data_IF_528349910042
#
_entry.id   IF_528349910042
#
_cell.length_a   1.000
_cell.length_b   1.000
_cell.length_c   1.000
_cell.angle_alpha   90.00
_cell.angle_beta   90.00
_cell.angle_gamma   90.00
#
_symmetry.space_group_name_H-M   'P 1'
#
loop_
_entity.id
_entity.type
_entity.pdbx_description
1 polymer ?
#
# COMPACT_ATOMS: atom_id res chain seq x y z
N UNK A 1 12.54 3.64 -49.65
CA UNK A 1 11.62 2.44 -48.27
C UNK A 1 12.52 2.64 -47.21
N UNK A 2 13.44 3.46 -46.96
CA UNK A 2 13.93 3.76 -45.50
C UNK A 2 13.15 5.13 -44.52
N UNK A 3 12.68 5.55 -45.23
CA UNK A 3 11.60 6.60 -44.31
C UNK A 3 10.58 6.25 -43.78
N UNK A 4 9.88 5.34 -44.36
CA UNK A 4 8.77 4.38 -43.38
C UNK A 4 8.97 3.79 -41.92
N UNK A 5 9.53 2.97 -41.95
CA UNK A 5 10.15 2.36 -41.02
C UNK A 5 10.85 3.18 -40.09
N UNK A 6 11.83 3.68 -39.82
CA UNK A 6 12.30 4.69 -39.32
C UNK A 6 11.20 5.74 -38.33
N UNK A 7 9.98 5.86 -38.60
CA UNK A 7 8.80 6.39 -38.06
C UNK A 7 8.19 5.45 -37.45
N UNK A 8 7.89 4.35 -37.86
CA UNK A 8 7.18 3.13 -37.18
C UNK A 8 8.08 3.11 -35.84
N UNK A 9 9.69 2.80 -35.86
CA UNK A 9 9.92 2.55 -34.72
C UNK A 9 9.97 3.50 -33.52
N UNK A 10 9.89 4.48 -34.01
CA UNK A 10 10.24 6.14 -33.43
C UNK A 10 8.45 5.74 -32.77
N UNK A 11 7.20 5.29 -33.46
CA UNK A 11 6.00 5.34 -32.53
C UNK A 11 6.05 4.39 -31.77
N UNK A 12 6.74 3.13 -32.25
CA UNK A 12 6.55 1.73 -31.34
C UNK A 12 7.51 2.40 -29.91
N UNK A 13 8.16 2.49 -29.98
CA UNK A 13 9.00 3.39 -29.02
C UNK A 13 9.15 4.05 -28.14
N UNK A 14 8.16 4.88 -28.54
CA UNK A 14 7.22 6.22 -28.08
C UNK A 14 6.10 5.83 -26.97
N UNK A 15 5.58 4.67 -27.91
CA UNK A 15 4.15 4.10 -27.06
C UNK A 15 4.64 3.27 -26.39
N UNK A 16 5.53 2.33 -26.04
CA UNK A 16 6.02 1.59 -25.16
C UNK A 16 6.81 2.49 -23.85
N UNK A 17 7.35 3.34 -24.25
CA UNK A 17 7.79 4.30 -23.20
C UNK A 17 6.82 5.32 -22.78
N UNK A 18 5.45 5.83 -23.73
CA UNK A 18 4.82 6.03 -22.63
C UNK A 18 3.67 5.37 -22.01
N UNK A 19 3.40 3.75 -22.23
CA UNK A 19 3.03 3.01 -22.02
C UNK A 19 3.67 2.58 -20.21
N UNK A 20 4.87 2.53 -20.51
CA UNK A 20 5.60 2.21 -19.51
C UNK A 20 5.95 3.68 -18.11
N UNK A 21 5.47 4.81 -18.70
CA UNK A 21 5.80 6.32 -18.20
C UNK A 21 4.15 5.77 -16.85
N UNK A 22 2.77 5.95 -18.06
CA UNK A 22 1.64 5.80 -17.48
C UNK A 22 1.53 4.30 -16.36
N UNK A 23 1.97 3.39 -16.69
CA UNK A 23 1.69 2.36 -15.78
C UNK A 23 3.12 3.19 -14.61
N UNK A 24 4.08 3.15 -14.89
CA UNK A 24 4.96 4.33 -13.77
C UNK A 24 3.69 5.43 -12.75
N UNK A 25 3.61 6.47 -13.46
CA UNK A 25 2.67 7.01 -13.41
C UNK A 25 1.57 6.45 -12.77
N UNK A 26 1.19 5.51 -13.05
CA UNK A 26 -0.40 5.20 -12.36
C UNK A 26 0.25 4.35 -11.00
N UNK A 27 1.67 4.27 -10.60
CA UNK A 27 2.40 3.13 -9.81
C UNK A 27 2.28 4.38 -8.78
N UNK A 28 2.91 5.95 -9.39
CA UNK A 28 3.22 7.17 -8.41
C UNK A 28 2.34 7.79 -8.12
N UNK A 29 0.81 7.55 -8.72
CA UNK A 29 -0.66 8.16 -8.17
C UNK A 29 -1.28 7.36 -6.74
N UNK A 30 -0.66 6.33 -5.73
CA UNK A 30 -1.76 5.22 -5.54
C UNK A 30 -1.17 5.26 -3.80
N UNK A 31 -0.88 6.65 -3.56
CA UNK A 31 -0.99 6.62 -1.89
C UNK A 31 -1.80 8.11 -2.01
N UNK A 32 -3.33 8.39 -1.62
CA UNK A 32 -4.08 9.87 -1.48
C UNK A 32 -3.62 10.57 -1.04
N UNK A 33 -2.81 10.13 0.15
CA UNK A 33 -2.00 11.00 1.06
C UNK A 33 -1.24 11.80 0.52
N UNK A 34 -0.33 11.56 -0.18
CA UNK A 34 0.94 12.14 -0.89
C UNK A 34 2.32 11.78 0.07
N UNK A 35 1.86 10.62 0.83
CA UNK A 35 3.07 9.56 1.09
C UNK A 35 4.39 9.46 -0.28
N UNK A 36 5.42 9.55 0.08
CA UNK A 36 6.37 8.98 -0.89
C UNK A 36 7.44 7.94 -0.08
N UNK A 37 6.85 6.62 -0.40
CA UNK A 37 7.33 5.41 0.23
C UNK A 37 8.54 5.08 -0.26
N UNK A 38 9.55 5.79 -1.18
CA UNK A 38 10.71 5.78 -1.83
C UNK A 38 11.99 6.16 -0.89
N UNK A 39 11.16 7.38 0.24
CA UNK A 39 11.80 7.97 0.77
C UNK A 39 11.62 7.44 2.58
N UNK A 40 10.86 6.42 2.39
CA UNK A 40 10.65 5.79 3.88
C UNK A 40 12.42 4.46 3.93
N UNK A 41 12.77 4.82 4.97
CA UNK A 41 13.78 3.86 6.04
C UNK A 41 13.01 2.43 5.46
N UNK A 42 13.89 1.47 5.38
CA UNK A 42 13.52 0.17 5.40
C UNK A 42 12.36 -0.42 6.05
N UNK A 43 13.08 -0.22 7.41
CA UNK A 43 11.89 -0.34 8.88
C UNK A 43 10.58 -0.40 8.64
N UNK A 44 10.40 1.50 7.83
CA UNK A 44 9.46 2.12 7.59
C UNK A 44 8.27 1.60 6.43
N UNK A 45 9.15 0.74 5.37
CA UNK A 45 8.99 0.15 4.27
C UNK A 45 8.01 -1.23 4.51
N UNK A 46 9.04 -2.04 5.98
CA UNK A 46 8.48 -3.03 5.88
C UNK A 46 6.99 -2.72 6.97
N UNK A 47 7.57 -2.02 7.73
CA UNK A 47 6.36 -1.80 8.58
C UNK A 47 4.72 -1.21 7.93
N UNK A 48 4.70 -0.64 6.81
CA UNK A 48 3.63 -0.31 6.14
C UNK A 48 3.55 -1.41 5.18
N UNK A 49 4.11 -2.56 4.63
CA UNK A 49 3.78 -3.55 3.88
C UNK A 49 3.29 -3.88 5.08
N UNK A 50 3.34 -4.69 6.38
CA UNK A 50 2.70 -5.50 7.19
C UNK A 50 1.30 -4.70 6.92
N UNK A 51 1.44 -3.26 7.81
CA UNK A 51 0.14 -2.36 8.01
C UNK A 51 -1.17 -2.74 6.34
N UNK A 52 -0.43 -2.12 5.19
CA UNK A 52 -1.23 -2.89 4.12
C UNK A 52 -2.31 -4.00 3.84
N UNK A 53 -0.84 -4.95 4.12
CA UNK A 53 -1.47 -6.20 4.29
C UNK A 53 -2.42 -6.56 5.65
N UNK A 54 -2.04 -6.29 6.54
CA UNK A 54 -3.42 -6.12 7.72
C UNK A 54 -4.58 -5.57 7.05
N UNK A 55 -4.65 -4.43 6.67
CA UNK A 55 -6.07 -4.19 6.48
C UNK A 55 -6.65 -4.88 5.07
N UNK A 56 -6.18 -5.14 4.28
CA UNK A 56 -6.53 -5.98 3.05
C UNK A 56 -6.72 -7.41 3.65
N UNK A 57 -6.60 -7.97 5.05
CA UNK A 57 -6.86 -9.40 5.96
C UNK A 57 -8.07 -8.85 6.97
N UNK A 58 -8.53 -7.82 7.23
CA UNK A 58 -9.59 -7.54 8.17
C UNK A 58 -10.60 -8.09 8.29
N UNK A 59 -11.26 -8.23 7.18
CA UNK A 59 -12.59 -9.01 6.71
C UNK A 59 -12.85 -10.25 7.24
N UNK A 60 -11.25 -11.12 6.77
CA UNK A 60 -10.86 -12.72 6.22
C UNK A 60 -10.80 -13.19 5.20
N UNK A 61 -10.92 -12.16 3.99
CA UNK A 61 -10.38 -12.80 2.83
C UNK A 61 -9.68 -11.02 1.79
N UNK A 62 -8.72 -12.10 0.99
CA UNK A 62 -8.68 -10.65 -0.11
C UNK A 62 -9.32 -10.69 -1.21
N UNK A 63 -10.02 -9.47 -1.86
CA UNK A 63 -10.82 -9.72 -2.95
C UNK A 63 -9.89 -9.56 -3.62
N UNK A 64 -10.63 -9.23 -4.87
CA UNK A 64 -9.79 -9.28 -6.51
C UNK A 64 -9.54 -7.85 -6.60
N UNK A 65 -9.90 -6.87 -5.68
CA UNK A 65 -9.78 -5.17 -5.66
C UNK A 65 -8.99 -5.12 -5.46
N UNK A 66 -8.45 -5.92 -4.53
CA UNK A 66 -7.39 -5.55 -3.14
C UNK A 66 -5.61 -6.07 -3.40
N UNK A 67 -6.00 -6.90 -4.86
CA UNK A 67 -4.56 -7.68 -5.31
C UNK A 67 -3.48 -6.88 -5.49
N UNK A 68 -4.24 -5.17 -5.79
CA UNK A 68 -2.56 -4.23 -6.52
C UNK A 68 -2.09 -3.84 -5.08
N UNK A 69 -3.24 -3.66 -4.17
CA UNK A 69 -2.81 -3.37 -2.52
C UNK A 69 -1.29 -4.62 -2.32
N UNK A 70 -1.27 -5.86 -2.17
CA UNK A 70 -0.81 -7.02 -1.73
C UNK A 70 0.55 -6.27 -2.67
N UNK A 71 0.47 -6.60 -3.94
CA UNK A 71 1.89 -6.60 -4.68
C UNK A 71 2.05 -5.46 -4.35
N UNK A 72 1.83 -4.08 -4.29
CA UNK A 72 2.30 -2.96 -3.71
C UNK A 72 2.83 -3.12 -2.39
N UNK A 73 2.43 -3.94 -1.37
CA UNK A 73 2.99 -4.21 -0.49
C UNK A 73 4.33 -5.04 -0.41
N UNK A 74 4.42 -5.91 -1.07
CA UNK A 74 5.73 -7.24 -1.15
C UNK A 74 6.28 -6.41 -2.04
N UNK A 75 6.58 -5.32 -2.87
CA UNK A 75 7.19 -4.57 -3.63
C UNK A 75 7.81 -3.60 -2.42
N UNK A 76 7.79 -3.39 -1.00
CA UNK A 76 8.87 -2.92 0.14
C UNK A 76 9.28 -3.58 0.91
N UNK A 77 9.55 -4.70 0.41
CA UNK A 77 9.90 -6.04 1.60
C UNK A 77 11.53 -6.24 0.75
N UNK A 78 12.58 -6.15 1.60
CA UNK A 78 13.82 -6.19 0.55
C UNK A 78 14.44 -7.52 0.61
N UNK A 79 13.30 -8.87 0.51
CA UNK A 79 14.14 -9.65 0.55
C UNK A 79 12.82 -10.61 -0.53
N UNK A 80 13.50 -11.71 -1.52
CA UNK A 80 12.14 -12.84 -1.78
C UNK A 80 11.74 -13.52 -0.77
N UNK A 81 13.00 -13.92 0.61
CA UNK A 81 12.20 -14.46 1.43
C UNK A 81 10.95 -14.11 2.60
N UNK A 82 11.13 -12.52 2.30
CA UNK A 82 10.59 -11.66 3.48
C UNK A 82 9.02 -11.81 2.52
N UNK A 83 8.72 -11.55 1.51
CA UNK A 83 7.97 -11.73 0.22
C UNK A 83 7.03 -13.09 0.51
N UNK A 84 7.87 -14.01 0.74
CA UNK A 84 7.19 -15.19 0.60
C UNK A 84 6.75 -15.75 2.22
N UNK A 85 7.41 -15.05 2.98
CA UNK A 85 6.81 -15.23 4.80
C UNK A 85 5.90 -14.57 4.71
N UNK A 86 5.66 -13.29 4.11
CA UNK A 86 4.36 -12.31 4.34
C UNK A 86 2.94 -12.68 3.42
N UNK A 87 3.64 -13.36 2.25
CA UNK A 87 2.25 -14.09 1.50
C UNK A 87 1.89 -15.38 2.14
N UNK A 88 2.55 -16.17 2.96
CA UNK A 88 2.37 -17.36 4.17
C UNK A 88 1.70 -16.56 5.07
N UNK A 89 1.61 -15.52 5.69
CA UNK A 89 0.78 -14.91 6.67
C UNK A 89 -0.01 -14.16 6.12
N UNK A 90 -0.55 -13.58 5.44
CA UNK A 90 -1.71 -13.58 4.54
C UNK A 90 -2.54 -14.90 3.97
N UNK A 91 -2.00 -15.83 3.66
CA UNK A 91 -2.79 -16.96 3.47
C UNK A 91 -3.30 -17.56 4.10
N UNK A 92 -2.29 -17.47 5.69
CA UNK A 92 -2.63 -18.49 6.86
C UNK A 92 -3.59 -17.18 8.38
N UNK A 93 -3.81 -15.92 7.61
CA UNK A 93 -4.28 -14.84 8.38
C UNK A 93 -3.84 -14.68 9.48
N UNK A 94 -2.39 -14.51 9.74
CA UNK A 94 -1.36 -14.76 10.91
C UNK A 94 -0.53 -13.58 10.74
N UNK A 95 -0.74 -12.54 10.32
CA UNK A 95 0.38 -11.04 10.07
C UNK A 95 0.97 -11.01 11.18
N UNK A 96 1.82 -10.91 11.50
CA UNK A 96 2.26 -10.41 12.66
C UNK A 96 2.18 -9.46 13.94
N UNK A 97 1.77 -9.28 14.73
CA UNK A 97 1.56 -7.62 15.34
C UNK A 97 2.31 -7.11 14.64
N UNK A 98 1.95 -5.47 14.79
CA UNK A 98 2.45 -4.48 14.44
C UNK A 98 2.84 -3.56 15.67
N UNK A 99 4.47 -3.16 15.50
CA UNK A 99 4.76 -2.42 16.65
C UNK A 99 4.48 -1.21 16.82
N UNK A 100 4.54 -0.15 17.53
CA UNK A 100 4.71 1.43 16.88
C UNK A 100 5.25 1.58 15.47
N UNK A 101 4.84 2.66 14.85
CA UNK A 101 5.73 3.37 13.59
C UNK A 101 7.07 3.64 14.10
N UNK A 102 8.13 2.82 13.38
CA UNK A 102 9.53 3.52 13.36
C UNK A 102 10.20 5.18 13.23
N UNK A 103 10.95 5.65 13.67
CA UNK A 103 11.09 7.37 13.20
C UNK A 103 9.67 8.21 13.07
N UNK A 104 8.97 8.11 13.58
CA UNK A 104 7.40 8.64 12.62
C UNK A 104 7.33 10.41 13.05
N UNK A 105 7.11 10.97 12.11
CA UNK A 105 6.68 12.92 12.31
C UNK A 105 5.33 12.37 11.93
N UNK A 106 4.84 13.66 12.88
CA UNK A 106 3.07 14.00 12.73
C UNK A 106 2.61 13.35 11.44
N UNK A 107 3.19 14.24 10.31
CA UNK A 107 2.42 14.41 9.13
C UNK A 107 2.93 13.13 8.53
N UNK A 108 3.73 12.16 8.47
CA UNK A 108 3.94 11.09 8.12
C UNK A 108 2.84 9.85 8.77
N UNK A 109 2.63 9.98 9.87
CA UNK A 109 1.33 9.30 10.80
C UNK A 109 0.21 9.08 9.90
N UNK A 110 -0.07 10.63 9.87
CA UNK A 110 -1.33 11.09 9.18
C UNK A 110 -1.16 10.35 8.03
N UNK A 111 -0.65 10.48 6.96
CA UNK A 111 -0.42 10.43 5.94
C UNK A 111 -0.68 9.01 5.15
N UNK A 112 -0.14 8.20 6.02
CA UNK A 112 0.04 6.26 6.25
C UNK A 112 -1.57 5.90 7.02
N UNK A 113 -2.11 6.86 8.05
CA UNK A 113 -3.59 6.73 8.36
C UNK A 113 -4.68 6.98 7.23
N UNK A 114 -4.31 7.89 6.89
CA UNK A 114 -5.19 8.51 5.54
C UNK A 114 -5.38 7.20 3.97
N UNK A 115 -3.73 6.96 3.77
CA UNK A 115 -3.45 6.23 2.94
C UNK A 115 -4.49 4.42 3.28
N UNK A 116 -3.92 4.19 4.77
CA UNK A 116 -4.68 2.91 5.40
C UNK A 116 -6.37 2.68 4.75
N UNK A 117 -6.67 4.04 5.59
CA UNK A 117 -8.12 4.40 5.19
C UNK A 117 -8.98 4.07 4.06
N UNK A 118 -7.90 4.92 2.69
CA UNK A 118 -8.12 4.25 1.40
C UNK A 118 -8.66 2.84 1.14
N UNK A 119 -7.06 2.46 1.37
CA UNK A 119 -7.15 0.68 1.35
C UNK A 119 -8.42 0.36 1.73
N UNK A 120 -9.13 0.60 3.09
CA UNK A 120 -9.84 -0.11 3.77
C UNK A 120 -11.61 0.11 2.89
N UNK A 121 -11.51 0.47 2.58
CA UNK A 121 -12.58 1.49 1.62
C UNK A 121 -12.75 1.22 0.76
N UNK A 122 -12.03 0.47 -0.11
CA UNK A 122 -11.83 0.06 -1.56
C UNK A 122 -13.76 -0.62 -1.87
N UNK A 123 -14.29 -1.32 -1.70
CA UNK A 123 -15.13 -1.83 -1.52
C UNK A 123 -16.55 -0.99 -1.21
N UNK A 124 -16.36 0.30 -0.46
CA UNK A 124 -17.31 1.10 -0.06
C UNK A 124 -18.23 1.01 1.21
N UNK A 125 -17.59 -0.38 1.81
CA UNK A 125 -18.23 -0.76 3.01
C UNK A 125 -17.66 -0.61 3.95
N UNK A 126 -17.56 -0.14 5.38
CA UNK A 126 -17.02 -0.46 6.37
C UNK A 126 -17.46 -1.30 7.65
N UNK A 127 -17.43 -2.43 7.83
CA UNK A 127 -17.64 -3.47 8.89
C UNK A 127 -16.90 -3.41 10.02
N UNK A 128 -17.21 -3.65 10.92
CA UNK A 128 -17.13 -4.27 12.28
C UNK A 128 -15.39 -4.34 12.41
N UNK A 129 -14.70 -5.22 11.54
CA UNK A 129 -13.59 -5.91 11.67
C UNK A 129 -12.56 -4.45 11.13
N UNK A 130 -12.77 -3.91 10.13
CA UNK A 130 -12.12 -3.24 9.30
C UNK A 130 -12.16 -1.69 9.93
N UNK A 131 -13.29 -1.19 10.94
CA UNK A 131 -13.15 -0.04 11.67
C UNK A 131 -12.36 -0.76 13.15
N UNK A 132 -12.29 -1.92 13.76
CA UNK A 132 -11.26 -2.39 14.69
C UNK A 132 -9.91 -2.49 14.27
N UNK A 133 -9.79 -2.61 12.92
CA UNK A 133 -8.21 -2.43 12.61
C UNK A 133 -8.10 -1.12 12.13
N UNK A 134 -8.62 -0.19 11.74
CA UNK A 134 -8.41 1.20 11.77
C UNK A 134 -8.18 2.20 13.51
N UNK A 135 -8.81 1.46 14.13
CA UNK A 135 -8.55 1.95 15.54
C UNK A 135 -7.49 1.25 16.69
N UNK A 136 -7.21 -0.16 16.24
CA UNK A 136 -5.50 -0.30 16.04
C UNK A 136 -4.73 0.67 15.38
N UNK A 137 -4.59 0.44 14.13
CA UNK A 137 -3.73 0.80 13.25
C UNK A 137 -3.30 2.31 13.46
N UNK A 138 -4.64 3.11 14.12
CA UNK A 138 -4.12 4.65 14.59
C UNK A 138 -3.62 4.68 15.91
N UNK A 139 -4.25 3.80 16.65
CA UNK A 139 -3.06 3.70 17.98
C UNK A 139 -1.17 3.41 17.48
N UNK A 140 -0.78 2.65 17.10
CA UNK A 140 0.29 2.12 16.51
C UNK A 140 0.98 3.35 15.98
N UNK A 141 0.09 4.50 15.17
CA UNK A 141 0.61 5.22 14.60
C UNK A 141 0.56 6.58 15.57
N UNK A 142 0.82 6.31 16.82
CA UNK A 142 0.76 7.76 17.62
C UNK A 142 -0.66 8.07 17.77
N UNK A 143 -1.76 7.95 17.41
CA UNK A 143 -2.86 8.52 17.60
C UNK A 143 -3.78 8.02 18.80
N UNK A 144 -4.54 8.75 20.03
CA UNK A 144 -4.61 9.21 21.04
C UNK A 144 -6.23 8.83 20.81
N UNK A 145 -7.08 8.28 22.35
CA UNK A 145 -8.25 8.04 22.21
C UNK A 145 -9.46 9.31 21.46
N UNK A 146 -8.70 10.06 21.30
CA UNK A 146 -9.33 11.66 20.46
C UNK A 146 -9.79 11.59 19.27
N UNK A 147 -9.30 10.42 18.41
CA UNK A 147 -9.96 10.00 17.51
C UNK A 147 -11.32 8.98 17.24
N UNK A 148 -11.67 8.58 18.32
CA UNK A 148 -13.02 7.61 18.74
C UNK A 148 -13.80 7.91 19.23
N UNK A 149 -13.89 10.01 18.84
CA UNK A 149 -15.15 9.69 19.43
C UNK A 149 -16.07 10.56 17.69
N UNK A 150 -17.23 9.34 17.40
CA UNK A 150 -17.78 9.76 16.41
C UNK A 150 -19.22 10.53 17.38
N UNK A 151 -19.61 11.55 17.10
CA UNK A 151 -20.59 12.52 18.06
C UNK A 151 -22.00 11.77 17.36
#
# INVERSE_FOLDING_TARGET
MRFAENSVNKVSEKNSTLHFKSAKEKMESQLTSGLQPELLEDDQKQWLAYAICGAITSDGSVAPEELEYLERALAFLPSETEVNNMMRAVKDQKLPELDRFPGATREMEVKIFIDLTSVISVDNVLGANEIDFLLHIGRKLGFGREFVRVV
#
